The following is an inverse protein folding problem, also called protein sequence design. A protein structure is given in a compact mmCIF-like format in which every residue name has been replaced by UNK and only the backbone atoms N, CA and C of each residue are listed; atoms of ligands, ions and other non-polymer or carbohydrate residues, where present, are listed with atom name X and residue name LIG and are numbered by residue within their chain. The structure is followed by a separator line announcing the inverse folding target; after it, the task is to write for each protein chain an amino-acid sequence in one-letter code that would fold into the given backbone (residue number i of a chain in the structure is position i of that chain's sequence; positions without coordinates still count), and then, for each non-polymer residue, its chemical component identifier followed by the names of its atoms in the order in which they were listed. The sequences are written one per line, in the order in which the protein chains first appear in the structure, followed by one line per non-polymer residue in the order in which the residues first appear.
data_IF_008525663030
#
_entry.id   IF_008525663030
#
_cell.length_a   1.000
_cell.length_b   1.000
_cell.length_c   1.000
_cell.angle_alpha   90.00
_cell.angle_beta   90.00
_cell.angle_gamma   90.00
#
_symmetry.space_group_name_H-M   'P 1'
#
loop_
_entity.id
_entity.type
_entity.pdbx_description
1 polymer ?
#
# COMPACT_ATOMS: atom_id res chain seq x y z
N UNK A 1 -58.72 -10.78 7.70
CA UNK A 1 -58.50 -11.54 9.30
C UNK A 1 -57.07 -10.52 9.83
N UNK A 2 -57.74 -9.62 10.06
CA UNK A 2 -58.15 -9.10 11.58
C UNK A 2 -57.17 -9.38 12.51
N UNK A 3 -56.01 -7.98 13.22
CA UNK A 3 -56.19 -7.51 14.70
C UNK A 3 -54.68 -8.45 15.32
N UNK A 4 -54.27 -7.79 15.76
CA UNK A 4 -54.17 -6.77 17.32
C UNK A 4 -53.07 -5.48 17.26
N UNK A 5 -53.18 -4.68 17.59
CA UNK A 5 -52.34 -3.42 18.52
C UNK A 5 -52.48 -4.18 19.62
N UNK A 6 -51.63 -3.80 20.73
CA UNK A 6 -51.52 -3.37 21.56
C UNK A 6 -50.10 -2.80 22.12
N UNK A 7 -50.84 -1.72 22.72
CA UNK A 7 -50.50 -0.15 23.37
C UNK A 7 -50.61 0.01 24.68
N UNK A 8 -49.45 -0.03 25.30
CA UNK A 8 -49.61 0.14 26.13
C UNK A 8 -48.41 1.34 26.85
N UNK A 9 -48.97 2.10 27.44
CA UNK A 9 -49.08 3.73 28.38
C UNK A 9 -48.89 3.40 29.63
N UNK A 10 -47.97 4.20 30.12
CA UNK A 10 -47.96 3.74 32.00
C UNK A 10 -46.64 4.99 32.01
N UNK A 11 -47.00 6.28 32.82
CA UNK A 11 -47.08 6.98 33.65
C UNK A 11 -45.82 8.02 34.42
N UNK A 12 -45.72 8.60 34.04
CA UNK A 12 -44.69 9.59 34.75
C UNK A 12 -44.54 9.75 36.41
N UNK A 13 -43.71 9.90 37.10
CA UNK A 13 -44.11 9.92 38.46
C UNK A 13 -43.12 11.17 38.66
N UNK A 14 -42.97 12.39 39.33
CA UNK A 14 -42.57 13.46 39.38
C UNK A 14 -42.28 13.71 41.03
N UNK A 15 -41.33 14.11 41.48
CA UNK A 15 -40.72 13.76 43.24
C UNK A 15 -39.85 15.11 42.91
N UNK A 16 -40.47 16.43 43.39
CA UNK A 16 -39.95 17.60 43.86
C UNK A 16 -39.77 16.70 45.23
N UNK A 17 -38.02 17.36 45.61
CA UNK A 17 -37.76 17.74 46.56
C UNK A 17 -36.93 18.77 47.15
N UNK A 18 -37.48 19.67 47.41
CA UNK A 18 -37.13 21.44 48.20
C UNK A 18 -35.88 20.85 49.43
N UNK A 19 -35.09 21.37 49.51
CA UNK A 19 -34.62 21.55 50.56
C UNK A 19 -33.48 22.23 50.58
N UNK A 20 -33.86 23.70 51.46
CA UNK A 20 -33.58 24.73 52.02
C UNK A 20 -32.48 25.34 52.24
N UNK A 21 -31.75 26.06 51.75
CA UNK A 21 -30.33 27.00 52.06
C UNK A 21 -30.24 27.01 53.87
N UNK A 22 -29.46 26.85 54.34
CA UNK A 22 -28.48 28.01 55.70
C UNK A 22 -27.49 27.70 55.51
N UNK A 23 -26.44 28.60 55.20
CA UNK A 23 -25.24 28.71 56.63
C UNK A 23 -23.97 28.86 56.20
N UNK A 24 -22.92 29.71 55.84
CA UNK A 24 -21.71 30.10 56.14
C UNK A 24 -21.08 29.28 56.37
N UNK A 25 -19.67 29.49 55.43
CA UNK A 25 -18.34 30.02 56.00
C UNK A 25 -17.34 29.16 55.62
N UNK A 26 -16.40 28.61 55.55
CA UNK A 26 -15.00 28.45 55.74
C UNK A 26 -14.30 28.32 54.03
N UNK A 27 -13.33 29.25 53.81
CA UNK A 27 -12.25 28.93 52.84
C UNK A 27 -11.86 27.95 52.38
N UNK A 28 -12.50 27.38 51.29
CA UNK A 28 -11.80 26.03 50.88
C UNK A 28 -11.05 25.92 49.49
N UNK A 29 -9.68 25.56 50.05
CA UNK A 29 -8.52 25.88 48.99
C UNK A 29 -8.86 25.46 47.89
N UNK A 30 -9.02 25.73 46.55
CA UNK A 30 -9.39 25.33 45.25
C UNK A 30 -7.72 24.71 45.18
N UNK A 31 -7.67 23.40 45.36
CA UNK A 31 -6.66 22.47 44.57
C UNK A 31 -6.80 22.71 43.20
N UNK A 32 -5.55 22.83 42.53
CA UNK A 32 -5.52 22.62 41.47
C UNK A 32 -6.07 21.37 40.70
N UNK A 33 -7.19 21.38 39.30
CA UNK A 33 -7.46 20.25 39.01
C UNK A 33 -6.33 19.41 38.58
N UNK A 34 -5.79 18.46 38.42
CA UNK A 34 -4.82 17.56 38.30
C UNK A 34 -5.23 17.60 36.67
N UNK A 35 -4.59 18.52 35.77
CA UNK A 35 -4.56 17.81 34.40
C UNK A 35 -5.05 16.36 34.03
N UNK A 36 -5.91 15.52 33.43
CA UNK A 36 -6.25 14.79 33.12
C UNK A 36 -5.16 14.30 32.10
N UNK A 37 -3.82 13.74 32.34
CA UNK A 37 -2.81 13.53 31.55
C UNK A 37 -3.27 12.61 30.13
N UNK A 38 -3.84 12.89 29.12
CA UNK A 38 -3.80 12.24 27.70
C UNK A 38 -3.02 11.37 27.73
N UNK A 39 -4.07 10.08 27.95
CA UNK A 39 -2.72 8.96 27.55
C UNK A 39 -2.03 9.05 26.37
N UNK A 40 -1.35 9.52 25.92
CA UNK A 40 -0.43 9.47 24.65
C UNK A 40 -0.56 8.42 23.86
N UNK A 41 -1.15 8.15 22.70
CA UNK A 41 -1.14 6.44 22.05
C UNK A 41 0.54 6.28 21.67
N UNK A 42 0.81 5.06 22.17
CA UNK A 42 2.18 4.78 22.44
C UNK A 42 2.74 5.11 20.93
N UNK A 43 3.93 5.16 20.80
CA UNK A 43 4.90 5.22 19.39
C UNK A 43 4.78 4.18 18.62
N UNK A 44 4.66 4.05 17.90
CA UNK A 44 4.32 2.57 16.83
C UNK A 44 5.68 1.91 16.69
N UNK A 45 7.06 2.50 16.41
CA UNK A 45 8.49 1.81 17.07
C UNK A 45 8.80 1.24 17.88
N UNK A 46 8.26 2.01 19.26
CA UNK A 46 8.29 1.29 20.45
C UNK A 46 7.63 0.21 20.96
N UNK A 47 6.39 0.26 20.01
CA UNK A 47 5.48 -1.15 19.99
C UNK A 47 5.80 -1.97 19.31
N UNK A 48 6.66 -1.89 18.26
CA UNK A 48 7.20 -2.99 17.59
C UNK A 48 8.48 -3.27 18.04
N UNK A 49 9.34 -2.61 18.57
CA UNK A 49 10.19 -3.40 19.40
C UNK A 49 9.70 -4.18 20.43
N UNK A 50 8.83 -3.55 21.86
CA UNK A 50 8.22 -4.34 22.82
C UNK A 50 7.47 -5.43 22.14
N UNK A 51 6.77 -5.48 20.95
CA UNK A 51 5.81 -7.02 20.36
C UNK A 51 7.25 -7.89 19.73
N UNK A 52 8.78 -7.12 19.61
CA UNK A 52 9.68 -7.96 18.86
C UNK A 52 9.21 -8.16 17.42
N UNK A 53 8.28 -7.70 17.11
CA UNK A 53 8.33 -7.92 15.23
C UNK A 53 7.37 -6.66 14.88
N UNK A 54 7.64 -6.60 13.44
CA UNK A 54 7.00 -5.89 12.67
C UNK A 54 6.22 -6.62 11.44
N UNK A 55 5.19 -6.08 11.27
CA UNK A 55 3.91 -6.54 10.15
C UNK A 55 4.15 -6.14 9.08
N UNK A 56 4.34 -6.29 7.94
CA UNK A 56 5.03 -5.99 6.80
C UNK A 56 3.87 -6.57 5.71
N UNK A 57 2.92 -5.55 5.43
CA UNK A 57 1.66 -6.30 4.02
C UNK A 57 2.56 -6.11 2.42
N UNK A 58 1.72 -6.79 1.91
CA UNK A 58 2.45 -6.98 0.72
C UNK A 58 1.40 -8.08 0.10
N UNK A 59 1.29 -8.15 -1.81
CA UNK A 59 0.83 -9.15 -2.65
C UNK A 59 1.01 -10.37 -2.49
N UNK A 60 2.39 -10.65 -2.77
CA UNK A 60 2.70 -12.13 -2.83
C UNK A 60 2.59 -12.98 -4.04
N UNK A 61 1.85 -12.16 -4.91
CA UNK A 61 1.55 -12.67 -6.10
C UNK A 61 2.00 -11.91 -7.45
N UNK A 62 2.88 -10.71 -6.91
CA UNK A 62 3.61 -9.77 -7.77
C UNK A 62 4.95 -10.06 -8.03
N UNK A 63 5.63 -11.21 -9.21
CA UNK A 63 6.89 -11.42 -9.35
C UNK A 63 7.46 -10.07 -10.73
N UNK A 64 9.07 -9.46 -10.17
CA UNK A 64 9.76 -10.28 -9.28
C UNK A 64 9.80 -9.09 -7.73
N UNK A 65 8.97 -8.61 -7.70
CA UNK A 65 8.56 -7.38 -6.33
C UNK A 65 8.22 -8.02 -5.04
N UNK A 66 7.01 -8.78 -5.18
CA UNK A 66 6.81 -10.03 -4.38
C UNK A 66 5.99 -11.12 -4.44
N UNK A 67 6.41 -12.05 -4.53
CA UNK A 67 6.40 -13.07 -5.15
C UNK A 67 6.64 -14.98 -4.22
N UNK A 68 5.98 -15.96 -4.66
CA UNK A 68 6.57 -16.85 -3.92
C UNK A 68 7.63 -17.84 -5.11
N UNK A 69 9.01 -18.42 -4.67
CA UNK A 69 9.61 -19.22 -5.20
C UNK A 69 9.29 -20.42 -5.66
N UNK A 70 9.73 -21.17 -7.14
CA UNK A 70 9.71 -22.54 -6.90
C UNK A 70 9.42 -23.85 -5.45
N UNK A 71 9.75 -23.49 -4.36
CA UNK A 71 10.11 -23.88 -3.27
C UNK A 71 8.53 -23.52 -2.32
N UNK A 72 7.42 -22.33 -2.86
CA UNK A 72 6.60 -21.99 -1.70
C UNK A 72 7.21 -21.23 -1.19
N UNK A 73 7.81 -20.31 -0.91
CA UNK A 73 8.61 -19.46 -0.05
C UNK A 73 8.17 -17.95 -0.33
N UNK A 74 8.17 -17.41 0.38
CA UNK A 74 7.54 -15.90 0.28
C UNK A 74 9.22 -14.99 -0.18
N UNK A 75 9.18 -14.66 -1.53
CA UNK A 75 10.73 -13.70 -2.22
C UNK A 75 10.70 -12.59 -2.67
N UNK A 76 11.19 -12.22 -3.44
CA UNK A 76 11.20 -10.68 -4.06
C UNK A 76 11.79 -9.55 -3.52
N UNK A 77 11.77 -8.13 -4.07
CA UNK A 77 12.96 -7.17 -3.96
C UNK A 77 12.46 -6.60 -2.91
N UNK A 78 11.17 -6.37 -2.56
CA UNK A 78 10.21 -5.59 -1.79
C UNK A 78 10.07 -6.61 -0.11
N UNK A 79 10.49 -8.14 -0.62
CA UNK A 79 10.65 -9.25 0.42
C UNK A 79 12.23 -8.61 1.22
N UNK A 80 12.79 -8.84 0.33
CA UNK A 80 14.56 -8.39 0.72
C UNK A 80 14.56 -6.99 1.37
N UNK A 81 13.95 -5.83 1.40
CA UNK A 81 13.91 -4.81 1.53
C UNK A 81 13.35 -4.20 3.07
N UNK A 82 11.97 -5.57 3.16
CA UNK A 82 11.29 -5.69 4.73
C UNK A 82 12.19 -6.46 5.77
N UNK A 83 12.89 -7.16 5.23
CA UNK A 83 14.09 -7.90 6.33
C UNK A 83 15.21 -6.76 6.15
N UNK A 84 15.51 -6.20 5.53
CA UNK A 84 16.45 -5.20 5.96
C UNK A 84 16.03 -3.79 7.50
N UNK A 85 14.94 -3.53 7.06
CA UNK A 85 13.96 -3.20 7.80
C UNK A 85 13.97 -3.35 9.04
N UNK A 86 13.33 -4.78 8.96
CA UNK A 86 13.11 -5.60 10.15
C UNK A 86 14.36 -5.81 11.37
N UNK A 87 15.77 -6.33 10.45
CA UNK A 87 17.05 -6.31 11.16
C UNK A 87 17.52 -4.76 11.84
N UNK A 88 17.20 -3.85 10.83
CA UNK A 88 17.91 -2.58 11.51
C UNK A 88 17.17 -2.17 12.58
N UNK A 89 16.01 -2.43 12.89
CA UNK A 89 14.82 -2.21 14.21
C UNK A 89 15.32 -3.74 15.17
N UNK A 90 15.84 -4.36 15.12
CA UNK A 90 15.72 -5.21 16.04
C UNK A 90 14.92 -6.69 16.12
N UNK A 91 14.32 -6.89 14.95
CA UNK A 91 12.80 -7.43 15.25
C UNK A 91 13.05 -8.41 14.44
N UNK A 92 11.67 -9.34 14.21
CA UNK A 92 11.54 -10.48 13.39
C UNK A 92 10.54 -9.41 12.29
N UNK A 93 10.63 -9.90 10.57
CA UNK A 93 9.68 -9.36 10.24
C UNK A 93 8.66 -10.67 9.96
N UNK A 94 7.07 -10.44 9.90
CA UNK A 94 6.21 -11.10 9.51
C UNK A 94 5.51 -10.23 8.64
N UNK A 95 5.31 -10.94 7.14
CA UNK A 95 4.46 -10.86 6.07
C UNK A 95 3.23 -11.72 6.12
N UNK A 96 2.68 -10.16 5.70
CA UNK A 96 0.55 -11.05 5.64
C UNK A 96 0.53 -10.23 3.79
N UNK A 97 0.34 -11.57 3.44
CA UNK A 97 -0.06 -11.48 1.86
C UNK A 97 -1.66 -10.87 1.37
N UNK A 98 -2.63 -10.50 1.04
CA UNK A 98 -3.40 -9.82 0.80
C UNK A 98 -3.48 -9.30 -0.62
N UNK A 99 -4.84 -8.81 -1.42
CA UNK A 99 -5.25 -8.78 -2.83
C UNK A 99 -4.73 -6.74 -2.57
N UNK A 100 -4.37 -6.61 -3.84
CA UNK A 100 -3.99 -5.03 -4.05
C UNK A 100 -5.09 -3.84 -3.12
N UNK A 101 -6.06 -3.96 -3.51
CA UNK A 101 -7.58 -3.16 -3.22
C UNK A 101 -7.75 -2.98 -1.70
N UNK A 102 -6.96 -4.17 -1.10
CA UNK A 102 -7.54 -4.07 0.37
C UNK A 102 -6.34 -3.90 1.32
N UNK A 103 -4.81 -3.40 0.95
CA UNK A 103 -3.98 -3.60 1.07
C UNK A 103 -3.21 -2.15 1.51
N UNK A 104 -4.37 -0.82 1.17
CA UNK A 104 -3.53 0.47 2.16
C UNK A 104 -4.76 0.69 2.90
N UNK A 105 -6.35 -0.08 2.57
CA UNK A 105 -7.15 0.24 3.83
C UNK A 105 -7.00 -0.83 4.95
N UNK A 106 -6.19 -1.74 4.64
CA UNK A 106 -6.01 -2.71 6.21
C UNK A 106 -4.79 -1.87 6.57
N UNK A 107 -3.66 -0.72 5.86
CA UNK A 107 -3.04 -0.27 6.47
C UNK A 107 -3.45 0.78 7.76
N UNK A 108 -4.59 1.78 7.02
CA UNK A 108 -5.29 3.01 7.48
C UNK A 108 -6.06 1.89 8.74
N UNK A 109 -6.32 1.17 8.72
CA UNK A 109 -7.14 -0.40 9.69
C UNK A 109 -6.23 -0.05 11.18
N UNK A 110 -5.06 -0.36 11.11
CA UNK A 110 -4.00 -0.78 11.64
C UNK A 110 -3.60 -1.78 11.49
N UNK A 111 -3.92 -3.04 11.04
CA UNK A 111 -3.86 -4.53 10.47
C UNK A 111 -2.28 -4.75 10.47
N UNK A 112 -1.35 -3.90 9.33
CA UNK A 112 -0.28 -4.22 9.83
C UNK A 112 0.67 -2.75 9.86
N UNK A 113 1.65 -2.63 10.29
CA UNK A 113 2.81 -1.36 10.74
C UNK A 113 3.03 -0.84 9.39
N UNK A 114 3.09 -1.62 8.22
CA UNK A 114 3.83 -0.74 7.07
C UNK A 114 3.67 -1.84 5.51
N UNK A 115 3.41 -1.65 4.65
CA UNK A 115 2.83 -1.88 3.39
C UNK A 115 4.07 -1.75 2.78
N UNK A 116 4.52 -2.83 1.73
CA UNK A 116 6.24 -3.02 0.58
C UNK A 116 5.18 -3.49 -0.51
N UNK A 117 4.98 -2.75 -1.19
CA UNK A 117 4.31 -3.59 -2.49
C UNK A 117 4.95 -2.93 -3.58
N UNK A 118 5.64 -2.10 -4.07
CA UNK A 118 6.18 -1.41 -4.89
C UNK A 118 5.05 -0.05 -5.48
N UNK A 119 4.95 0.33 -3.88
CA UNK A 119 3.52 1.21 -3.88
C UNK A 119 4.31 2.44 -4.50
N UNK A 120 3.56 3.31 -6.00
CA UNK A 120 3.74 4.37 -6.56
C UNK A 120 3.42 5.77 -5.73
N UNK A 121 4.47 6.58 -5.25
CA UNK A 121 4.40 8.05 -4.88
C UNK A 121 3.51 8.82 -5.57
N UNK A 122 1.89 8.96 -5.26
CA UNK A 122 0.96 9.96 -6.58
C UNK A 122 0.99 11.03 -4.91
N UNK A 123 0.55 12.20 -5.62
CA UNK A 123 -0.21 13.14 -4.65
C UNK A 123 -1.11 13.00 -3.94
N UNK A 124 -2.34 12.51 -4.64
CA UNK A 124 -3.29 11.56 -3.85
C UNK A 124 -3.20 11.05 -2.43
N UNK A 125 -1.96 9.55 -2.85
CA UNK A 125 -1.52 8.79 -1.61
C UNK A 125 -0.65 9.48 -0.66
N UNK A 126 -0.25 10.63 -1.09
CA UNK A 126 0.81 11.62 0.01
C UNK A 126 -0.60 12.33 0.95
N UNK A 127 -1.55 12.60 0.46
CA UNK A 127 -2.44 12.98 1.08
C UNK A 127 -2.94 12.40 2.37
N UNK A 128 -3.30 10.68 2.06
CA UNK A 128 -3.24 9.76 2.85
C UNK A 128 -2.58 9.57 4.03
N UNK A 129 -1.42 8.94 3.22
CA UNK A 129 -0.19 8.29 3.84
C UNK A 129 1.12 9.16 4.05
N UNK A 130 2.09 8.90 4.90
CA UNK A 130 3.20 9.15 5.26
C UNK A 130 4.24 8.32 4.40
N UNK A 131 4.96 8.74 3.31
CA UNK A 131 5.69 7.85 2.87
C UNK A 131 7.23 7.89 2.90
N UNK A 132 8.07 6.73 2.88
CA UNK A 132 9.55 6.76 2.88
C UNK A 132 9.99 7.70 1.76
N UNK A 133 11.12 7.90 2.04
CA UNK A 133 11.86 8.70 0.81
C UNK A 133 11.96 7.44 -0.59
N UNK A 134 11.83 7.62 -1.75
CA UNK A 134 12.04 6.76 -2.81
C UNK A 134 12.85 5.59 -2.49
N UNK A 135 12.78 4.45 -2.74
CA UNK A 135 13.70 3.64 -2.51
C UNK A 135 13.82 2.74 -4.22
N UNK A 136 12.87 2.94 -5.17
CA UNK A 136 13.47 2.67 -6.50
C UNK A 136 12.43 3.02 -7.48
N UNK A 137 12.64 3.71 -9.06
CA UNK A 137 11.96 3.93 -9.76
C UNK A 137 11.46 3.66 -10.77
N UNK A 138 10.08 3.04 -10.98
CA UNK A 138 9.58 2.11 -12.01
C UNK A 138 9.42 2.78 -13.08
N UNK A 139 9.83 2.31 -14.13
CA UNK A 139 8.99 2.55 -15.62
C UNK A 139 7.87 1.33 -16.11
N UNK A 140 6.87 2.54 -15.83
CA UNK A 140 5.91 2.02 -16.39
C UNK A 140 5.34 1.89 -18.32
N UNK A 141 5.89 0.16 -18.79
CA UNK A 141 5.16 0.15 -19.89
C UNK A 141 3.81 0.08 -20.29
N UNK A 142 3.47 0.13 -21.45
CA UNK A 142 2.06 -0.41 -22.31
C UNK A 142 2.88 -1.66 -23.01
N UNK A 143 1.69 -2.64 -22.49
CA UNK A 143 2.36 -3.81 -23.26
C UNK A 143 0.95 -4.02 -23.86
N UNK A 144 1.60 -4.63 -24.93
CA UNK A 144 0.75 -5.05 -26.15
C UNK A 144 0.80 -6.46 -26.95
N UNK A 145 -0.09 -7.47 -27.60
CA UNK A 145 0.42 -8.27 -28.10
C UNK A 145 1.28 -8.12 -29.44
N UNK A 146 2.27 -8.71 -29.87
CA UNK A 146 3.54 -8.69 -30.65
C UNK A 146 3.06 -8.22 -31.77
N UNK A 147 1.98 -8.37 -32.50
CA UNK A 147 1.45 -7.91 -33.96
C UNK A 147 0.74 -6.50 -33.70
N UNK A 148 0.66 -5.97 -32.61
CA UNK A 148 -0.29 -4.52 -32.59
C UNK A 148 0.42 -3.94 -33.31
N UNK A 149 -0.12 -3.04 -34.58
CA UNK A 149 0.87 -1.70 -34.77
C UNK A 149 -0.06 -0.22 -34.52
N UNK A 150 -1.19 -0.71 -33.40
CA UNK A 150 -1.58 0.67 -33.93
C UNK A 150 -1.89 1.78 -32.30
N UNK A 151 -0.90 0.66 -31.44
CA UNK A 151 -0.58 1.55 -29.97
C UNK A 151 0.54 1.92 -29.89
N UNK A 152 0.75 3.25 -30.19
CA UNK A 152 2.49 4.16 -30.16
C UNK A 152 1.99 5.02 -29.50
N UNK A 153 1.36 5.70 -28.78
CA UNK A 153 1.01 6.63 -27.55
C UNK A 153 0.12 6.00 -27.05
N UNK A 154 0.31 7.37 -25.80
CA UNK A 154 -0.89 6.89 -24.38
C UNK A 154 -2.12 7.40 -25.11
N UNK A 155 -2.41 8.16 -26.17
CA UNK A 155 -3.04 7.91 -26.53
C UNK A 155 -4.35 7.69 -27.43
N UNK A 156 -3.64 6.75 -27.96
CA UNK A 156 -3.94 5.30 -28.98
C UNK A 156 -4.34 4.37 -28.27
N UNK A 157 -4.92 4.35 -26.59
CA UNK A 157 -5.36 3.77 -25.61
C UNK A 157 -6.85 4.17 -25.55
N UNK A 158 -7.53 5.55 -26.19
CA UNK A 158 -8.21 5.74 -25.64
C UNK A 158 -9.60 5.28 -26.59
N UNK A 159 -10.58 4.72 -25.70
CA UNK A 159 -11.57 3.53 -26.04
C UNK A 159 -11.10 1.78 -26.11
N UNK A 160 -9.34 1.77 -25.76
CA UNK A 160 -9.15 0.32 -25.90
C UNK A 160 -9.72 0.05 -24.35
N UNK A 161 -9.55 -1.27 -24.18
CA UNK A 161 -9.86 -2.18 -23.79
C UNK A 161 -8.38 -2.54 -22.62
N UNK A 162 -7.99 -2.22 -21.25
CA UNK A 162 -7.27 -2.67 -20.54
C UNK A 162 -7.52 -3.40 -19.39
N UNK A 163 -6.60 -4.14 -18.93
CA UNK A 163 -6.86 -5.00 -17.41
C UNK A 163 -5.63 -4.85 -16.54
N UNK A 164 -6.08 -4.32 -15.06
CA UNK A 164 -4.90 -4.13 -13.88
C UNK A 164 -6.20 -4.20 -12.95
N UNK A 165 -5.12 -4.29 -11.62
CA UNK A 165 -5.70 -4.07 -9.94
C UNK A 165 -6.28 -2.67 -10.32
N UNK A 166 -7.70 -2.36 -9.80
CA UNK A 166 -8.56 -1.25 -10.06
C UNK A 166 -7.63 0.14 -9.05
N UNK A 167 -7.42 -0.08 -8.18
CA UNK A 167 -6.82 1.19 -7.54
C UNK A 167 -4.97 1.37 -7.77
N UNK A 168 -4.78 1.05 -8.51
CA UNK A 168 -3.26 0.91 -9.00
C UNK A 168 -2.96 1.58 -9.99
N UNK A 169 -1.90 2.90 -9.92
CA UNK A 169 -1.11 3.44 -10.71
C UNK A 169 -1.34 3.28 -12.26
N UNK A 170 -1.34 1.90 -12.78
CA UNK A 170 -1.41 1.68 -13.98
C UNK A 170 -2.99 1.84 -14.55
N UNK A 171 -3.79 0.81 -13.70
CA UNK A 171 -5.08 1.07 -13.97
C UNK A 171 -5.81 2.90 -14.12
N UNK A 172 -5.40 3.65 -13.04
CA UNK A 172 -5.23 4.97 -13.15
C UNK A 172 -4.53 5.70 -14.50
N UNK A 173 -3.52 5.85 -14.88
CA UNK A 173 -2.66 5.73 -16.27
C UNK A 173 -3.47 5.32 -17.19
N UNK A 174 -3.89 4.26 -17.34
CA UNK A 174 -5.04 3.75 -18.57
C UNK A 174 -6.04 4.55 -18.39
N UNK A 175 -6.93 4.79 -17.78
CA UNK A 175 -8.00 5.24 -17.22
C UNK A 175 -8.12 7.06 -18.22
N UNK A 176 -6.97 7.56 -17.12
CA UNK A 176 -6.42 9.15 -17.92
C UNK A 176 -6.39 9.01 -19.45
N UNK A 177 -5.52 8.10 -19.84
CA UNK A 177 -5.47 7.80 -21.59
C UNK A 177 -6.93 7.44 -22.13
N UNK A 178 -7.84 7.09 -21.39
CA UNK A 178 -9.36 7.11 -21.85
C UNK A 178 -9.37 5.48 -22.57
N UNK A 179 -9.21 4.90 -21.90
CA UNK A 179 -9.07 3.13 -21.84
C UNK A 179 -10.33 2.95 -21.08
N UNK A 180 -10.75 1.50 -21.17
CA UNK A 180 -11.88 1.14 -20.57
C UNK A 180 -11.23 -0.27 -19.83
N UNK A 181 -10.84 0.30 -18.31
CA UNK A 181 -9.85 -1.09 -17.23
C UNK A 181 -10.88 -2.19 -17.21
N UNK A 182 -10.52 -3.64 -17.34
CA UNK A 182 -11.34 -4.32 -16.91
C UNK A 182 -10.50 -4.60 -14.91
N UNK A 183 -11.08 -4.35 -13.87
CA UNK A 183 -10.59 -5.05 -13.07
C UNK A 183 -10.15 -6.82 -12.67
N UNK A 184 -9.19 -6.79 -12.11
CA UNK A 184 -8.45 -8.26 -11.93
C UNK A 184 -7.61 -8.33 -10.89
N UNK A 185 -7.66 -8.91 -9.96
CA UNK A 185 -7.15 -9.40 -8.54
C UNK A 185 -5.74 -9.90 -8.90
N UNK A 186 -4.95 -10.16 -10.25
CA UNK A 186 -3.39 -10.36 -9.99
C UNK A 186 -2.87 -10.20 -11.56
N UNK A 187 -1.95 -10.11 -11.14
CA UNK A 187 -0.79 -9.92 -12.47
C UNK A 187 -0.91 -11.02 -13.62
N UNK A 188 -1.39 -12.57 -13.15
CA UNK A 188 -1.19 -13.58 -14.33
C UNK A 188 -2.79 -13.32 -14.86
N UNK A 189 -3.65 -13.14 -14.28
CA UNK A 189 -4.90 -12.94 -14.33
C UNK A 189 -5.09 -11.86 -16.36
N UNK A 190 -4.70 -10.66 -15.64
CA UNK A 190 -3.36 -9.62 -16.67
C UNK A 190 -3.11 -10.57 -18.01
N UNK A 191 -2.27 -10.75 -17.81
CA UNK A 191 -1.23 -10.98 -18.96
C UNK A 191 -2.27 -12.71 -19.62
N UNK A 192 -2.81 -13.31 -18.97
CA UNK A 192 -3.73 -14.11 -20.19
C UNK A 192 -4.78 -13.51 -20.63
N UNK A 193 -5.58 -12.63 -19.89
CA UNK A 193 -6.16 -11.67 -21.05
C UNK A 193 -5.93 -11.17 -22.26
N UNK A 194 -4.78 -10.61 -22.05
CA UNK A 194 -3.47 -9.59 -23.17
C UNK A 194 -3.48 -10.92 -23.87
N UNK A 195 -2.66 -11.98 -23.39
CA UNK A 195 -2.63 -13.15 -24.76
C UNK A 195 -3.91 -13.91 -25.37
N UNK A 196 -4.95 -14.08 -24.48
CA UNK A 196 -5.92 -14.29 -25.19
C UNK A 196 -6.79 -13.12 -26.25
N UNK A 197 -6.37 -12.37 -26.25
CA UNK A 197 -6.92 -11.09 -27.25
C UNK A 197 -7.94 -10.79 -26.18
N UNK A 198 -8.43 -11.14 -25.53
CA UNK A 198 -9.81 -10.54 -24.61
C UNK A 198 -9.61 -8.74 -23.94
N UNK A 199 -8.50 -8.19 -24.22
CA UNK A 199 -7.98 -7.16 -24.01
C UNK A 199 -6.98 -6.30 -24.86
N UNK A 200 -6.95 -5.39 -25.33
CA UNK A 200 -6.14 -4.68 -26.28
C UNK A 200 -4.73 -4.57 -25.69
N UNK A 201 -4.04 -4.07 -24.34
CA UNK A 201 -3.12 -3.76 -23.58
C UNK A 201 -3.11 -3.95 -22.44
N UNK A 202 -2.27 -3.71 -21.57
CA UNK A 202 -1.97 -3.24 -20.31
C UNK A 202 -0.92 -2.57 -19.51
N UNK A 203 -1.33 -1.95 -18.73
CA UNK A 203 0.17 -1.25 -18.26
C UNK A 203 0.76 -2.14 -17.19
N UNK A 204 2.20 -2.06 -16.97
CA UNK A 204 2.98 -2.63 -15.67
C UNK A 204 3.88 -2.47 -15.59
N UNK A 205 5.12 -2.36 -14.48
CA UNK A 205 6.19 -2.71 -14.43
C UNK A 205 6.65 -3.07 -16.03
N UNK A 206 7.61 -2.17 -16.31
CA UNK A 206 9.00 -2.79 -17.14
C UNK A 206 9.65 -4.32 -16.28
N UNK A 207 10.69 -3.88 -15.67
CA UNK A 207 10.72 -5.09 -14.58
C UNK A 207 9.51 -6.43 -14.59
N UNK A 208 8.90 -6.19 -14.55
CA UNK A 208 7.59 -7.20 -14.22
C UNK A 208 7.34 -7.59 -15.46
N UNK A 209 7.12 -7.27 -16.71
CA UNK A 209 7.43 -7.65 -17.97
C UNK A 209 8.57 -8.48 -18.41
N UNK A 210 10.15 -7.56 -17.92
CA UNK A 210 10.97 -8.41 -18.74
C UNK A 210 11.09 -10.02 -17.81
N UNK A 211 11.01 -10.14 -16.71
CA UNK A 211 10.68 -11.38 -15.46
C UNK A 211 9.48 -12.10 -16.01
N UNK A 212 8.49 -11.90 -16.66
CA UNK A 212 7.60 -12.58 -17.40
C UNK A 212 7.79 -13.18 -18.68
N UNK A 213 8.35 -12.01 -19.24
CA UNK A 213 8.69 -12.82 -20.86
C UNK A 213 9.61 -13.85 -20.90
N UNK A 214 10.39 -13.79 -19.64
CA UNK A 214 11.54 -14.52 -19.34
C UNK A 214 11.10 -16.10 -19.14
N UNK A 215 10.51 -15.50 -18.63
CA UNK A 215 9.25 -16.94 -17.76
C UNK A 215 8.83 -17.83 -18.76
N UNK A 216 8.03 -17.08 -19.88
CA UNK A 216 7.36 -16.95 -20.97
C UNK A 216 7.78 -16.70 -22.24
N UNK A 217 8.87 -17.43 -22.88
CA UNK A 217 9.35 -17.41 -24.21
C UNK A 217 8.29 -17.16 -25.47
N UNK A 218 7.40 -17.53 -25.88
CA UNK A 218 6.10 -18.02 -26.37
C UNK A 218 5.42 -16.76 -26.19
N UNK A 219 5.30 -15.99 -25.11
CA UNK A 219 4.23 -15.09 -24.68
C UNK A 219 3.92 -13.95 -26.16
N UNK A 220 4.21 -14.39 -26.95
CA UNK A 220 3.93 -13.11 -28.11
C UNK A 220 3.61 -11.72 -27.78
N UNK A 221 3.85 -10.88 -26.58
CA UNK A 221 3.83 -10.05 -26.25
C UNK A 221 4.77 -9.26 -26.16
N UNK A 222 5.23 -7.61 -26.46
CA UNK A 222 5.38 -6.61 -26.67
C UNK A 222 5.41 -5.45 -26.07
N UNK A 223 6.24 -5.07 -25.35
CA UNK A 223 6.12 -3.40 -24.97
C UNK A 223 6.28 -2.39 -26.26
N UNK A 224 5.19 -1.75 -26.28
CA UNK A 224 4.58 -0.68 -27.39
C UNK A 224 5.18 0.97 -27.30
N UNK A 225 5.24 0.94 -25.81
CA UNK A 225 5.95 2.47 -25.49
C UNK A 225 5.73 2.55 -23.56
N UNK A 226 6.70 3.70 -23.60
CA UNK A 226 6.82 3.38 -21.82
C UNK A 226 6.29 4.95 -21.38
N UNK A 227 5.49 4.84 -20.47
CA UNK A 227 5.14 6.81 -20.06
C UNK A 227 6.14 7.69 -19.71
N UNK A 228 6.06 8.60 -19.87
CA UNK A 228 6.58 9.73 -20.20
C UNK A 228 7.99 9.96 -18.80
N UNK A 229 7.57 9.67 -17.67
CA UNK A 229 8.20 9.68 -16.35
C UNK A 229 8.28 7.88 -15.60
N UNK A 230 9.17 8.07 -15.06
CA UNK A 230 9.52 7.07 -13.94
C UNK A 230 8.63 7.37 -13.16
N UNK A 231 7.83 6.48 -12.53
CA UNK A 231 7.11 6.25 -11.29
C UNK A 231 8.18 6.39 -9.52
N UNK A 232 8.12 7.26 -8.77
CA UNK A 232 8.98 7.14 -7.71
C UNK A 232 8.09 5.98 -6.90
N UNK A 233 8.99 5.24 -6.30
CA UNK A 233 8.37 4.25 -5.35
C UNK A 233 8.62 4.05 -3.97
N UNK A 234 8.00 4.01 -3.07
CA UNK A 234 7.96 4.74 -1.56
C UNK A 234 7.20 3.10 -0.51
N UNK A 235 7.28 3.51 0.54
CA UNK A 235 6.67 2.23 1.74
C UNK A 235 5.99 3.63 2.28
N UNK A 236 4.05 3.28 2.00
CA UNK A 236 3.41 3.63 2.36
C UNK A 236 3.59 3.22 4.41
N UNK A 237 3.22 4.34 5.36
CA UNK A 237 2.44 3.82 6.38
C UNK A 237 1.63 5.25 6.63
N UNK A 238 0.59 4.68 7.76
CA UNK A 238 -0.58 5.54 8.58
C UNK A 238 0.04 6.80 8.94
N UNK A 239 -0.41 7.72 8.29
CA UNK A 239 -0.37 9.39 8.54
C UNK A 239 -0.50 10.27 9.75
N UNK A 240 0.11 10.01 10.83
CA UNK A 240 -0.04 10.22 12.41
C UNK A 240 1.63 10.26 13.11
N UNK A 241 1.23 11.26 13.94
CA UNK A 241 2.71 11.57 14.55
C UNK A 241 3.59 10.07 15.34
N UNK A 242 2.42 9.41 15.15
CA UNK A 242 3.03 7.97 16.35
C UNK A 242 4.06 6.88 15.23
N UNK A 243 4.27 7.15 14.11
CA UNK A 243 4.65 6.50 13.08
C UNK A 243 5.94 6.78 12.50
N UNK A 244 5.94 8.22 12.98
CA UNK A 244 7.12 9.51 12.25
C UNK A 244 8.65 8.70 12.30
N UNK A 245 9.04 7.91 13.78
CA UNK A 245 9.60 7.37 13.97
C UNK A 245 10.35 6.16 13.72
N UNK A 246 9.05 5.24 13.14
CA UNK A 246 9.51 4.11 11.89
C UNK A 246 9.70 4.64 11.11
N UNK A 247 8.79 6.18 10.36
CA UNK A 247 8.82 6.37 8.98
C UNK A 247 10.62 6.67 9.02
N UNK A 248 11.40 7.38 10.01
CA UNK A 248 12.67 8.01 9.80
C UNK A 248 13.51 6.74 10.23
N UNK A 249 13.50 5.65 10.80
CA UNK A 249 14.25 4.53 11.14
C UNK A 249 14.22 3.55 9.03
N UNK A 250 13.04 3.87 8.51
CA UNK A 250 12.83 3.24 7.65
C UNK A 250 13.51 3.84 6.34
N UNK A 251 13.76 5.31 6.53
CA UNK A 251 14.67 6.20 5.90
C UNK A 251 16.13 6.05 5.77
N UNK A 252 16.19 6.14 7.30
CA UNK A 252 17.56 5.84 7.45
C UNK A 252 18.26 4.22 6.86
N UNK A 253 17.46 3.28 6.89
CA UNK A 253 17.35 1.82 6.17
C UNK A 253 17.73 2.11 5.13
N UNK A 254 16.58 3.35 4.43
CA UNK A 254 17.05 2.93 2.49
C UNK A 254 18.52 3.99 2.29
N UNK A 255 18.76 5.33 3.09
CA UNK A 255 19.91 5.61 2.66
C UNK A 255 21.21 4.92 2.84
N UNK A 256 20.92 3.89 4.37
CA UNK A 256 22.43 2.49 4.44
C UNK A 256 22.33 2.32 3.30
N UNK A 257 21.59 1.62 3.00
CA UNK A 257 21.52 0.46 1.40
C UNK A 257 21.82 1.40 0.74
N UNK A 258 21.86 2.33 -0.14
CA UNK A 258 22.24 3.31 -1.14
C UNK A 258 23.22 3.65 -1.06
N UNK A 259 23.88 3.74 0.06
CA UNK A 259 25.20 4.42 0.40
C UNK A 259 25.99 2.77 0.24
N UNK A 260 25.89 2.03 0.80
CA UNK A 260 26.42 0.85 1.14
C UNK A 260 26.67 0.38 -0.84
N UNK A 261 25.76 0.95 -1.62
CA UNK A 261 25.20 -0.12 -2.53
C UNK A 261 24.58 -1.51 -2.90
N UNK A 262 24.25 -1.70 -1.46
CA UNK A 262 23.52 -2.87 -1.07
C UNK A 262 22.16 -2.87 -1.99
N UNK A 263 21.20 -1.77 -1.74
CA UNK A 263 20.19 -1.76 -2.27
C UNK A 263 20.02 -2.09 -3.99
N UNK A 264 21.13 -1.24 -4.86
CA UNK A 264 21.28 -1.68 -6.28
C UNK A 264 21.50 -3.18 -6.62
N UNK A 265 22.27 -3.73 -5.84
CA UNK A 265 22.43 -5.54 -5.51
C UNK A 265 21.76 -6.22 -5.55
N UNK A 266 20.33 -5.76 -4.50
CA UNK A 266 19.29 -6.47 -4.48
C UNK A 266 18.46 -5.92 -5.63
N UNK A 267 18.23 -5.09 -6.10
CA UNK A 267 17.97 -4.45 -7.31
C UNK A 267 18.24 -5.48 -8.43
N UNK A 268 19.60 -5.60 -8.50
CA UNK A 268 20.22 -6.49 -9.68
C UNK A 268 19.80 -7.78 -9.78
N UNK A 269 19.93 -8.14 -8.50
CA UNK A 269 19.12 -9.74 -7.93
C UNK A 269 18.22 -10.20 -8.16
N UNK A 270 16.74 -9.52 -7.99
CA UNK A 270 15.81 -9.75 -8.52
C UNK A 270 15.48 -9.06 -10.03
N UNK A 271 15.58 -8.27 -10.46
CA UNK A 271 15.15 -7.35 -11.58
C UNK A 271 16.08 -7.42 -12.52
N UNK A 272 17.44 -7.98 -12.38
CA UNK A 272 18.53 -8.34 -13.70
C UNK A 272 18.64 -6.70 -13.66
N UNK A 273 18.33 -5.41 -13.52
CA UNK A 273 18.86 -4.26 -13.52
C UNK A 273 18.76 -3.43 -12.12
N UNK A 274 19.50 -2.05 -12.47
CA UNK A 274 19.44 -1.16 -11.32
C UNK A 274 18.40 -0.18 -11.03
N UNK A 275 17.10 -0.63 -10.68
CA UNK A 275 16.09 0.79 -10.74
C UNK A 275 15.97 1.53 -9.34
N UNK A 276 17.50 1.55 -8.56
CA UNK A 276 17.27 2.42 -7.76
C UNK A 276 17.91 3.25 -7.60
N UNK A 277 18.22 3.90 -8.73
CA UNK A 277 18.96 5.16 -9.03
C UNK A 277 17.53 6.05 -9.92
N UNK A 278 17.67 7.06 -9.81
CA UNK A 278 16.71 8.29 -10.74
C UNK A 278 17.20 7.91 -11.47
N UNK A 279 16.22 8.19 -12.81
CA UNK A 279 16.75 7.82 -14.20
C UNK A 279 16.78 9.46 -14.98
#
# INVERSE_FOLDING_TARGET
MTRNLKTLTMLASTVLLSVTLTGCGEDAKTEPAAKAAQAQTPDLLETIKSRGSITIAMEGTWSPWTYHDKDGKLTGFDVAIGKRIAQKIGVKAQFVEGKWDGLLAGLDAGRYDLMINGVGITKERSQAYSFSDPYAYDRVAVIVNDDCADIKTMQDLKGKTTANTISSTYALAAEEAGAKVIGVDDLNQTFELLRSRRIDATLNSEVTYLDYTKAHPDAKIKIALYTPQAGEIGIPLKKSPQTESLRKVVNDTIAELRTSGELGKISVQFFGIDITKQP
#
